data_IF_429857679465
#
_entry.id   IF_429857679465
#
_cell.length_a   1.000
_cell.length_b   1.000
_cell.length_c   1.000
_cell.angle_alpha   90.00
_cell.angle_beta   90.00
_cell.angle_gamma   90.00
#
_symmetry.space_group_name_H-M   'P 1'
#
loop_
_entity.id
_entity.type
_entity.pdbx_description
1 polymer ?
#
# COMPACT_ATOMS: atom_id res chain seq x y z
N UNK A 1 -12.73 -3.52 -10.69
CA UNK A 1 -12.58 -1.81 -9.94
C UNK A 1 -13.23 -0.91 -10.47
N UNK A 2 -14.32 -0.24 -10.32
CA UNK A 2 -14.88 0.68 -10.63
C UNK A 2 -14.28 2.40 -9.97
N UNK A 3 -13.67 3.37 -10.87
CA UNK A 3 -13.43 4.63 -10.19
C UNK A 3 -14.10 5.64 -9.56
N UNK A 4 -13.77 5.84 -8.48
CA UNK A 4 -14.43 6.60 -7.59
C UNK A 4 -13.99 8.34 -7.22
N UNK A 5 -13.00 8.34 -8.34
CA UNK A 5 -12.70 9.78 -8.01
C UNK A 5 -13.01 10.77 -8.22
N UNK A 6 -13.90 11.18 -9.34
CA UNK A 6 -14.37 12.42 -9.80
C UNK A 6 -15.33 12.64 -8.81
N UNK A 7 -16.38 14.01 -8.75
CA UNK A 7 -17.65 14.22 -8.48
C UNK A 7 -17.22 14.59 -6.95
N UNK A 8 -16.72 14.73 -5.57
CA UNK A 8 -16.65 14.79 -4.37
C UNK A 8 -16.92 16.26 -3.89
N UNK A 9 -17.95 16.27 -3.34
CA UNK A 9 -17.94 17.45 -2.10
C UNK A 9 -17.44 17.37 -1.36
N UNK A 10 -16.57 18.81 -1.38
CA UNK A 10 -15.27 18.61 -0.03
C UNK A 10 -15.66 19.84 0.71
N UNK A 11 -16.04 19.61 2.24
CA UNK A 11 -15.68 20.81 3.42
C UNK A 11 -14.46 20.88 4.29
N UNK A 12 -14.17 21.86 4.66
CA UNK A 12 -12.76 21.87 5.79
C UNK A 12 -13.27 21.93 7.15
N UNK A 13 -14.62 21.71 6.93
CA UNK A 13 -15.48 22.09 8.53
C UNK A 13 -16.38 20.36 8.53
N UNK A 14 -16.05 19.44 9.22
CA UNK A 14 -17.09 18.59 9.15
C UNK A 14 -18.37 18.70 10.11
N UNK A 15 -19.37 18.52 9.73
CA UNK A 15 -20.66 17.92 10.75
C UNK A 15 -21.04 16.57 10.08
N UNK A 16 -22.23 16.14 10.92
CA UNK A 16 -23.19 15.25 10.94
C UNK A 16 -24.08 15.69 9.61
N UNK A 17 -24.60 16.50 9.77
CA UNK A 17 -25.59 17.14 9.02
C UNK A 17 -24.49 17.07 7.57
N UNK A 18 -23.27 17.12 7.26
CA UNK A 18 -22.57 17.08 5.68
C UNK A 18 -22.79 15.21 5.24
N UNK A 19 -22.67 14.40 6.48
CA UNK A 19 -22.65 13.21 6.40
C UNK A 19 -24.19 12.44 5.76
N UNK A 20 -25.53 13.26 6.53
CA UNK A 20 -26.73 12.92 5.76
C UNK A 20 -27.03 13.88 4.59
N UNK A 21 -25.91 15.16 4.44
CA UNK A 21 -26.36 15.37 2.87
C UNK A 21 -26.93 16.59 2.44
N UNK A 22 -26.71 17.51 4.11
CA UNK A 22 -26.89 19.00 4.38
C UNK A 22 -26.18 19.81 3.51
N UNK A 23 -26.63 21.04 2.92
CA UNK A 23 -25.97 21.50 2.58
C UNK A 23 -25.11 21.40 0.93
N UNK A 24 -24.58 22.46 0.66
CA UNK A 24 -23.93 21.96 -0.89
C UNK A 24 -22.09 23.21 -0.67
N UNK A 25 -21.48 22.08 -1.15
CA UNK A 25 -20.21 22.08 -1.43
C UNK A 25 -19.64 22.16 -2.51
N UNK A 26 -18.44 23.25 -2.92
CA UNK A 26 -17.32 22.73 -4.34
C UNK A 26 -16.82 21.38 -4.64
N UNK A 27 -17.26 21.12 -5.75
CA UNK A 27 -16.60 19.87 -6.23
C UNK A 27 -14.98 19.67 -6.37
N UNK A 28 -14.45 18.55 -5.82
CA UNK A 28 -13.41 18.33 -6.26
C UNK A 28 -13.18 16.45 -7.02
N UNK A 29 -11.83 16.57 -7.71
CA UNK A 29 -11.72 15.38 -8.01
C UNK A 29 -9.87 14.77 -6.99
N UNK A 30 -10.31 13.41 -6.96
CA UNK A 30 -9.01 12.67 -6.54
C UNK A 30 -7.77 12.46 -7.11
N UNK A 31 -6.68 12.46 -7.09
CA UNK A 31 -6.13 12.81 -5.72
C UNK A 31 -6.08 14.55 -5.06
N UNK A 32 -6.65 14.57 -3.89
CA UNK A 32 -6.76 15.70 -3.38
C UNK A 32 -6.26 16.19 -1.98
N UNK A 33 -5.34 17.07 -1.48
CA UNK A 33 -5.17 18.24 -0.43
C UNK A 33 -6.32 18.51 0.57
N UNK A 34 -6.39 18.28 1.55
CA UNK A 34 -7.26 18.82 2.87
C UNK A 34 -7.19 20.19 2.92
N UNK A 35 -5.89 21.02 2.41
CA UNK A 35 -5.70 22.42 2.26
C UNK A 35 -4.95 22.87 1.16
N UNK A 36 -4.81 24.35 0.95
CA UNK A 36 -4.16 25.00 0.28
C UNK A 36 -2.82 25.07 0.58
N UNK A 37 -1.40 24.17 -0.11
CA UNK A 37 -0.41 24.30 0.19
C UNK A 37 0.55 25.15 -0.72
N UNK A 38 1.20 25.78 -0.01
CA UNK A 38 1.53 27.46 -0.74
C UNK A 38 3.50 26.61 -1.24
N UNK A 39 4.15 27.39 -2.01
CA UNK A 39 4.92 26.84 -3.05
C UNK A 39 5.95 26.73 -1.25
N UNK A 40 6.40 27.64 -0.33
CA UNK A 40 7.35 27.97 0.16
C UNK A 40 6.87 28.09 1.53
N UNK A 41 7.34 27.55 3.07
CA UNK A 41 6.74 27.97 4.13
C UNK A 41 5.24 27.32 4.35
N UNK A 42 4.97 26.18 4.17
CA UNK A 42 3.87 25.71 4.14
C UNK A 42 3.79 25.22 6.19
N UNK A 43 2.45 25.64 6.62
CA UNK A 43 2.56 25.08 8.20
C UNK A 43 1.48 24.04 8.21
N UNK A 44 1.33 23.60 9.48
CA UNK A 44 0.63 22.99 9.70
C UNK A 44 -1.04 23.44 10.01
N UNK A 45 -1.03 25.12 10.16
CA UNK A 45 -2.28 25.18 10.08
C UNK A 45 -2.84 25.73 8.78
N UNK A 46 -2.22 25.17 7.65
CA UNK A 46 -2.51 25.30 6.33
C UNK A 46 -3.35 24.42 5.66
N UNK A 47 -2.93 23.43 6.52
CA UNK A 47 -3.71 21.87 5.57
C UNK A 47 -3.99 20.90 6.44
N UNK A 48 -3.72 20.80 7.99
CA UNK A 48 -4.28 20.41 9.02
C UNK A 48 -5.67 20.79 9.55
N UNK A 49 -6.66 19.83 10.03
CA UNK A 49 -7.93 20.15 10.76
C UNK A 49 -8.71 18.97 10.21
N UNK A 50 -10.21 18.86 10.58
CA UNK A 50 -11.29 18.05 10.35
C UNK A 50 -12.20 18.52 9.00
N UNK A 51 -11.58 17.38 8.12
CA UNK A 51 -12.50 18.00 7.18
C UNK A 51 -13.34 16.54 6.58
N UNK A 52 -14.21 17.11 5.53
CA UNK A 52 -15.05 15.87 5.04
C UNK A 52 -15.25 15.83 3.38
N UNK A 53 -15.63 14.91 2.96
CA UNK A 53 -15.76 14.31 1.57
C UNK A 53 -16.68 13.61 1.48
N UNK A 54 -17.83 13.86 0.81
CA UNK A 54 -18.86 13.26 0.13
C UNK A 54 -19.16 12.93 -1.00
N UNK A 55 -19.64 12.04 -1.61
CA UNK A 55 -20.44 11.82 -2.94
C UNK A 55 -21.77 11.21 -3.65
N UNK A 56 -22.29 11.01 -4.05
CA UNK A 56 -23.44 10.28 -4.56
C UNK A 56 -22.74 8.83 -4.74
N UNK A 57 -22.97 7.37 -4.48
CA UNK A 57 -23.24 6.24 -4.88
C UNK A 57 -24.23 5.59 -5.39
N UNK A 58 -24.33 5.26 -7.14
CA UNK A 58 -25.24 4.51 -7.42
C UNK A 58 -24.89 2.77 -7.11
N UNK A 59 -25.42 2.09 -7.18
CA UNK A 59 -25.33 0.65 -6.53
C UNK A 59 -26.87 -0.20 -7.70
N UNK A 60 -26.24 -0.41 -8.89
CA UNK A 60 -27.14 -1.54 -9.75
C UNK A 60 -27.93 -2.44 -9.03
N UNK A 61 -29.45 -2.67 -9.24
CA UNK A 61 -29.86 -3.88 -8.71
C UNK A 61 -29.07 -5.20 -9.38
N UNK A 62 -28.65 -5.50 -10.41
CA UNK A 62 -27.58 -6.12 -10.65
C UNK A 62 -26.62 -7.09 -9.65
N UNK A 63 -26.20 -5.69 -8.78
CA UNK A 63 -25.11 -6.23 -8.40
C UNK A 63 -25.33 -7.10 -6.46
N UNK A 64 -26.73 -7.25 -6.76
CA UNK A 64 -27.31 -7.81 -5.16
C UNK A 64 -26.80 -9.13 -5.71
N UNK A 65 -26.64 -9.36 -4.43
CA UNK A 65 -25.63 -10.82 -4.62
C UNK A 65 -24.22 -11.00 -4.52
N UNK A 66 -23.69 -9.94 -5.20
CA UNK A 66 -22.76 -9.49 -5.05
C UNK A 66 -21.79 -8.80 -3.84
N UNK A 67 -20.63 -9.27 -3.30
CA UNK A 67 -20.05 -8.42 -2.44
C UNK A 67 -19.11 -7.14 -2.73
N UNK A 68 -19.44 -6.10 -2.17
CA UNK A 68 -19.21 -5.15 -2.95
C UNK A 68 -18.23 -4.26 -1.29
N UNK A 69 -17.06 -3.41 -1.96
CA UNK A 69 -16.32 -2.82 -1.16
C UNK A 69 -15.63 -1.57 -2.04
N UNK A 70 -15.40 -0.83 -0.80
CA UNK A 70 -14.72 0.71 -0.74
C UNK A 70 -13.31 0.35 -0.49
N UNK A 71 -12.57 0.15 -1.52
CA UNK A 71 -11.15 -0.16 -1.75
C UNK A 71 -10.30 1.61 -1.39
N UNK A 72 -9.56 2.10 -0.49
CA UNK A 72 -9.13 3.57 -0.48
C UNK A 72 -7.40 2.86 -0.36
N UNK A 73 -6.83 3.99 -1.66
CA UNK A 73 -5.40 4.06 -1.53
C UNK A 73 -4.74 4.53 -0.67
N UNK A 74 -5.07 5.58 -0.36
CA UNK A 74 -4.62 6.30 0.99
C UNK A 74 -5.59 7.53 1.59
N UNK A 75 -6.11 7.88 2.72
CA UNK A 75 -6.58 9.00 3.32
C UNK A 75 -5.94 9.28 4.34
N UNK A 76 -5.35 10.58 4.74
CA UNK A 76 -4.43 10.99 5.30
C UNK A 76 -5.40 12.11 6.54
N UNK A 77 -5.16 11.40 8.19
CA UNK A 77 -4.60 10.78 8.38
C UNK A 77 -5.64 9.87 9.37
N UNK A 78 -6.70 10.23 9.66
CA UNK A 78 -7.68 9.24 10.73
C UNK A 78 -8.67 9.19 9.48
N UNK A 79 -9.15 8.40 9.38
CA UNK A 79 -10.17 8.40 7.93
C UNK A 79 -11.42 7.86 8.93
N UNK A 80 -12.62 7.91 9.01
CA UNK A 80 -14.04 7.89 9.11
C UNK A 80 -14.66 7.87 7.84
N UNK A 81 -15.52 5.87 7.50
CA UNK A 81 -16.35 5.73 6.54
C UNK A 81 -17.69 6.07 7.21
N UNK A 82 -18.16 6.71 6.65
CA UNK A 82 -19.65 6.70 6.38
C UNK A 82 -20.33 5.92 5.24
N UNK A 83 -21.40 5.40 4.97
CA UNK A 83 -22.96 5.71 4.16
C UNK A 83 -24.06 5.86 4.48
N UNK A 84 -24.61 6.65 3.89
CA UNK A 84 -26.23 6.78 4.07
C UNK A 84 -26.17 7.58 6.12
N UNK A 85 -25.31 8.13 5.97
CA UNK A 85 -25.18 8.72 7.58
C UNK A 85 -24.82 7.91 8.64
N UNK A 86 -24.50 6.32 8.23
CA UNK A 86 -23.85 5.07 9.10
C UNK A 86 -22.41 5.46 8.90
N UNK A 87 -21.83 5.25 10.13
CA UNK A 87 -20.79 4.92 10.46
C UNK A 87 -19.70 3.49 9.96
N UNK A 88 -19.48 3.20 8.86
CA UNK A 88 -19.14 1.53 8.61
C UNK A 88 -17.87 1.47 9.45
N UNK A 89 -16.67 2.25 9.24
CA UNK A 89 -15.44 1.85 9.77
C UNK A 89 -14.68 3.09 9.89
N UNK A 90 -13.30 2.68 10.54
CA UNK A 90 -12.45 3.88 10.73
C UNK A 90 -10.90 3.28 10.02
N UNK A 91 -10.35 3.94 9.65
CA UNK A 91 -8.85 3.50 9.38
C UNK A 91 -7.60 4.82 10.24
N UNK A 92 -6.79 4.19 10.79
CA UNK A 92 -5.39 4.69 11.53
C UNK A 92 -4.14 5.09 10.84
N UNK A 93 -3.92 4.97 9.69
CA UNK A 93 -2.97 5.24 9.14
C UNK A 93 -3.16 5.93 8.03
N UNK A 94 -2.41 6.80 7.32
CA UNK A 94 -2.89 8.14 6.60
C UNK A 94 -1.54 7.19 5.14
N UNK A 95 -1.00 6.37 5.37
CA UNK A 95 -0.42 5.54 4.32
C UNK A 95 -0.56 4.68 3.67
N UNK A 96 -1.05 3.97 4.02
CA UNK A 96 -1.52 2.39 3.96
C UNK A 96 -2.79 2.65 2.67
N UNK A 97 -3.36 1.67 2.33
CA UNK A 97 -4.46 1.58 1.57
C UNK A 97 -5.32 0.42 2.73
N UNK A 98 -6.72 0.50 2.82
CA UNK A 98 -7.84 0.10 3.48
C UNK A 98 -8.68 -0.26 2.56
N UNK A 99 -9.74 -1.30 3.12
CA UNK A 99 -11.09 -1.86 2.29
C UNK A 99 -11.88 -1.78 3.34
N UNK A 100 -13.08 -1.52 2.97
CA UNK A 100 -14.42 -1.40 4.13
C UNK A 100 -15.61 -2.32 2.76
N UNK A 101 -15.84 -3.24 3.64
CA UNK A 101 -17.43 -3.74 2.47
C UNK A 101 -18.26 -3.02 2.96
N UNK A 102 -19.37 -2.97 1.93
CA UNK A 102 -20.79 -2.16 2.23
C UNK A 102 -21.64 -2.89 1.69
N UNK A 103 -21.55 -4.31 1.20
CA UNK A 103 -22.73 -4.97 1.23
C UNK A 103 -23.77 -4.99 1.14
N UNK A 104 -23.80 -5.21 2.95
CA UNK A 104 -24.76 -5.02 3.70
C UNK A 104 -26.00 -3.64 4.21
N UNK A 105 -24.85 -2.79 3.92
CA UNK A 105 -25.54 -1.08 4.31
C UNK A 105 -25.51 -0.51 2.92
N UNK A 106 -25.13 -1.12 1.53
CA UNK A 106 -26.11 -0.37 0.49
C UNK A 106 -27.67 -0.45 0.26
N UNK A 107 -28.12 0.33 -0.94
CA UNK A 107 -29.58 0.21 -1.48
C UNK A 107 -29.17 -0.05 -2.57
N UNK A 108 -29.53 -0.95 -3.07
CA UNK A 108 -29.66 -1.58 -4.32
C UNK A 108 -30.87 -0.84 -4.72
N UNK A 109 -30.47 -0.34 -6.60
CA UNK A 109 -30.56 0.39 -7.34
C UNK A 109 -31.53 1.78 -6.94
N UNK A 110 -30.85 2.55 -5.96
CA UNK A 110 -30.95 3.49 -5.45
C UNK A 110 -29.61 4.46 -5.27
N UNK A 111 -29.71 5.48 -5.30
CA UNK A 111 -28.68 6.58 -5.14
C UNK A 111 -28.16 6.61 -3.49
N UNK A 112 -26.79 5.93 -3.06
CA UNK A 112 -26.62 5.96 -1.27
C UNK A 112 -25.32 7.37 -1.66
N UNK A 113 -25.11 7.49 -0.24
CA UNK A 113 -24.38 8.65 -0.05
C UNK A 113 -23.41 7.92 0.79
N UNK A 114 -22.10 8.17 -0.09
CA UNK A 114 -20.84 7.93 0.31
C UNK A 114 -19.87 9.02 1.02
N UNK A 115 -19.58 9.25 2.18
CA UNK A 115 -19.30 10.10 3.09
C UNK A 115 -17.53 9.50 4.07
N UNK A 116 -16.47 10.48 3.98
CA UNK A 116 -15.40 10.82 4.83
C UNK A 116 -15.17 11.59 5.35
N UNK A 117 -14.84 11.57 6.91
CA UNK A 117 -14.77 12.71 7.42
C UNK A 117 -12.91 11.91 8.05
N UNK A 118 -12.63 13.00 7.76
CA UNK A 118 -10.70 13.09 7.62
C UNK A 118 -10.21 14.27 8.71
N UNK A 119 -9.72 13.30 9.90
CA UNK A 119 -8.99 13.94 11.01
C UNK A 119 -7.24 13.94 10.33
N UNK A 120 -7.06 15.06 9.93
CA UNK A 120 -5.38 15.72 9.33
C UNK A 120 -4.91 16.54 10.11
N UNK A 121 -5.11 16.40 11.56
CA UNK A 121 -4.15 16.86 12.42
C UNK A 121 -2.73 15.97 12.99
N UNK A 122 -2.14 16.44 13.43
CA UNK A 122 -1.09 16.22 14.36
C UNK A 122 -1.88 15.30 15.34
N UNK A 123 -1.89 13.86 15.74
CA UNK A 123 -2.88 13.57 16.79
C UNK A 123 -1.87 12.59 17.10
N UNK A 124 -1.18 12.98 18.82
CA UNK A 124 -0.28 11.72 19.24
C UNK A 124 -1.11 10.49 19.48
N UNK A 125 -1.93 10.14 19.27
CA UNK A 125 -2.75 8.60 19.03
C UNK A 125 -2.19 7.91 18.44
N UNK A 126 -2.25 8.57 16.85
CA UNK A 126 -1.96 7.43 15.58
C UNK A 126 -0.72 7.90 15.17
N UNK A 127 -0.14 6.81 14.95
CA UNK A 127 0.93 6.99 14.13
C UNK A 127 1.31 7.88 12.64
N UNK A 128 2.00 8.37 12.43
CA UNK A 128 3.27 8.77 12.99
C UNK A 128 3.39 9.42 14.20
N UNK A 129 2.49 10.34 14.35
CA UNK A 129 2.57 11.41 15.22
C UNK A 129 2.89 11.33 16.68
N UNK A 130 3.19 11.88 17.10
CA UNK A 130 3.60 11.69 18.90
C UNK A 130 4.65 12.74 19.55
N UNK A 131 5.95 13.26 18.52
CA UNK A 131 6.43 14.11 18.59
C UNK A 131 6.81 15.38 17.51
N UNK A 132 7.81 16.07 17.39
CA UNK A 132 8.12 16.60 16.23
C UNK A 132 8.13 15.79 15.10
N UNK A 133 8.27 16.14 13.44
CA UNK A 133 8.36 14.96 13.06
C UNK A 133 8.99 16.33 11.88
N UNK A 134 9.93 15.63 11.43
CA UNK A 134 10.96 16.54 10.25
C UNK A 134 10.88 16.64 8.65
N UNK A 135 9.26 16.37 9.02
CA UNK A 135 8.41 16.26 7.17
C UNK A 135 7.05 16.51 7.66
N UNK A 136 6.35 17.42 6.53
CA UNK A 136 5.52 18.03 6.56
C UNK A 136 4.30 16.70 6.26
N UNK A 137 3.26 16.35 7.28
CA UNK A 137 2.30 15.43 6.91
C UNK A 137 1.21 15.62 6.54
N UNK A 138 1.27 16.13 4.99
CA UNK A 138 -0.32 16.57 4.60
C UNK A 138 -1.39 15.78 4.77
N UNK A 139 -2.46 16.16 4.59
CA UNK A 139 -3.70 15.29 4.64
C UNK A 139 -4.53 15.42 3.74
N UNK A 140 -5.49 14.38 3.51
CA UNK A 140 -6.67 14.52 2.31
C UNK A 140 -7.32 13.12 2.11
N UNK A 141 -7.94 12.94 0.77
CA UNK A 141 -7.73 11.85 0.29
C UNK A 141 -7.27 11.69 -0.87
N UNK A 142 -5.83 11.62 -0.29
CA UNK A 142 -4.83 12.12 -1.35
C UNK A 142 -4.01 11.08 -2.60
N UNK A 143 -5.23 9.81 -2.65
CA UNK A 143 -5.09 8.81 -3.58
C UNK A 143 -6.23 7.85 -3.80
N UNK A 144 -6.35 7.47 -4.79
CA UNK A 144 -7.33 6.96 -5.23
C UNK A 144 -8.19 6.14 -4.61
N UNK A 145 -9.81 6.20 -4.84
CA UNK A 145 -10.90 5.36 -4.07
C UNK A 145 -11.65 5.04 -5.49
N UNK A 146 -11.69 3.72 -5.01
CA UNK A 146 -12.72 2.61 -5.79
C UNK A 146 -13.99 1.91 -5.46
N UNK A 147 -14.90 1.42 -6.15
CA UNK A 147 -15.77 0.42 -5.98
C UNK A 147 -15.21 -0.99 -6.60
N UNK A 148 -15.04 -1.68 -5.33
CA UNK A 148 -14.79 -3.37 -6.12
C UNK A 148 -15.70 -3.91 -5.88
N UNK A 149 -16.57 -4.25 -6.72
CA UNK A 149 -17.60 -5.73 -7.01
C UNK A 149 -17.13 -6.92 -7.49
N UNK A 150 -17.18 -7.93 -6.45
CA UNK A 150 -16.68 -8.77 -6.25
C UNK A 150 -18.05 -10.60 -6.37
N UNK A 151 -17.96 -11.37 -6.57
CA UNK A 151 -18.46 -12.90 -6.41
C UNK A 151 -18.93 -13.00 -5.06
N UNK A 152 -19.66 -13.81 -4.68
CA UNK A 152 -20.07 -14.11 -3.33
C UNK A 152 -19.17 -15.23 -2.80
N UNK A 153 -17.89 -15.48 -3.46
CA UNK A 153 -17.01 -15.89 -2.78
C UNK A 153 -15.75 -15.41 -3.37
N UNK A 154 -14.19 -15.05 -2.65
CA UNK A 154 -13.63 -14.08 -2.88
C UNK A 154 -12.33 -14.66 -3.07
N UNK A 155 -11.28 -14.18 -4.08
CA UNK A 155 -9.92 -13.70 -3.72
C UNK A 155 -9.50 -12.97 -2.73
N UNK A 156 -8.86 -12.81 -1.59
CA UNK A 156 -8.96 -12.01 -0.50
C UNK A 156 -7.61 -11.45 -1.02
N UNK A 157 -6.62 -12.27 -1.28
CA UNK A 157 -5.61 -11.98 -1.13
C UNK A 157 -4.63 -12.84 -2.02
N UNK A 158 -3.39 -12.75 -2.97
CA UNK A 158 -2.48 -13.81 -4.31
C UNK A 158 -1.38 -13.13 -3.64
N UNK A 159 -0.27 -14.12 -3.21
CA UNK A 159 1.22 -13.87 -2.32
C UNK A 159 1.76 -14.64 -3.32
N UNK A 160 2.55 -14.18 -4.17
CA UNK A 160 3.88 -14.73 -4.34
C UNK A 160 5.18 -14.83 -4.13
N UNK A 161 5.84 -15.75 -4.10
CA UNK A 161 6.98 -16.03 -3.67
C UNK A 161 8.02 -16.66 -4.69
N UNK A 162 9.17 -16.43 -5.14
CA UNK A 162 10.30 -16.84 -6.23
C UNK A 162 11.80 -17.51 -5.35
N UNK A 163 11.17 -18.92 -4.67
CA UNK A 163 12.35 -19.52 -4.73
C UNK A 163 13.82 -19.79 -5.20
N UNK A 164 13.23 -19.91 -6.43
CA UNK A 164 14.43 -19.84 -8.14
C UNK A 164 13.75 -18.79 -8.99
N UNK A 165 14.94 -18.35 -9.92
CA UNK A 165 14.57 -18.11 -11.33
C UNK A 165 13.71 -17.99 -12.02
N UNK A 166 13.51 -19.81 -11.53
CA UNK A 166 12.22 -20.51 -12.72
C UNK A 166 10.77 -21.09 -11.76
N UNK A 167 11.12 -20.53 -10.39
CA UNK A 167 9.79 -21.03 -9.72
C UNK A 167 8.75 -20.39 -8.74
N UNK A 168 7.66 -19.97 -8.83
CA UNK A 168 7.02 -19.29 -8.37
C UNK A 168 6.40 -20.20 -7.15
N UNK A 169 5.71 -19.58 -5.96
CA UNK A 169 4.90 -20.63 -5.40
C UNK A 169 3.62 -19.65 -4.76
N UNK A 170 2.63 -19.34 -5.20
CA UNK A 170 1.48 -18.54 -4.80
C UNK A 170 1.04 -19.12 -3.87
N UNK A 171 0.53 -18.42 -2.65
CA UNK A 171 -0.46 -19.05 -1.46
C UNK A 171 -1.95 -18.04 -1.77
N UNK A 172 -3.47 -18.57 -2.34
CA UNK A 172 -4.06 -17.90 -2.02
C UNK A 172 -5.05 -17.85 -0.48
N UNK A 173 -5.14 -16.57 -0.38
CA UNK A 173 -6.40 -15.86 0.53
C UNK A 173 -8.10 -16.33 0.26
N UNK A 174 -8.66 -16.97 0.48
CA UNK A 174 -10.09 -17.07 -0.15
C UNK A 174 -11.32 -16.94 1.30
N UNK A 175 -12.26 -16.23 1.00
CA UNK A 175 -13.46 -16.44 1.69
C UNK A 175 -14.56 -16.79 0.73
N UNK A 176 -15.29 -17.73 1.48
CA UNK A 176 -16.27 -18.47 0.84
C UNK A 176 -16.50 -19.92 1.23
N UNK A 177 -17.25 -20.61 0.27
CA UNK A 177 -17.25 -22.05 0.55
C UNK A 177 -16.85 -23.26 -0.58
N UNK A 178 -15.85 -22.73 -1.16
CA UNK A 178 -14.75 -23.96 -1.31
C UNK A 178 -14.91 -24.24 -3.11
N UNK A 179 -15.17 -23.33 -3.86
CA UNK A 179 -14.73 -23.02 -5.42
C UNK A 179 -13.70 -23.65 -5.53
N UNK A 180 -13.40 -24.31 -7.19
CA UNK A 180 -12.27 -24.83 -7.50
C UNK A 180 -11.19 -23.76 -8.16
N UNK A 181 -10.02 -23.82 -7.58
CA UNK A 181 -9.00 -22.34 -8.42
C UNK A 181 -8.23 -22.82 -9.06
N UNK A 182 -8.29 -21.67 -10.30
CA UNK A 182 -7.24 -21.90 -11.34
C UNK A 182 -6.00 -20.69 -11.10
N UNK A 183 -4.76 -20.69 -11.27
CA UNK A 183 -4.11 -20.00 -11.10
C UNK A 183 -2.65 -20.31 -12.20
N UNK A 184 -3.13 -18.94 -13.01
CA UNK A 184 -2.43 -18.83 -14.21
C UNK A 184 -1.14 -18.01 -14.26
N UNK A 185 -0.03 -18.40 -15.05
CA UNK A 185 1.08 -17.72 -15.26
C UNK A 185 1.14 -16.81 -16.44
N UNK A 186 1.35 -15.41 -16.68
CA UNK A 186 1.05 -14.63 -17.60
C UNK A 186 2.41 -13.98 -17.75
N UNK A 187 2.98 -13.95 -18.93
CA UNK A 187 4.11 -12.93 -19.34
C UNK A 187 3.47 -11.30 -19.49
N UNK A 188 4.65 -10.61 -19.75
CA UNK A 188 4.58 -9.05 -20.39
C UNK A 188 3.27 -8.91 -21.03
N UNK A 189 3.14 -9.52 -22.17
CA UNK A 189 2.19 -9.35 -23.17
C UNK A 189 0.66 -10.42 -22.82
N UNK A 190 0.36 -11.22 -21.80
CA UNK A 190 -0.17 -11.78 -21.59
C UNK A 190 -0.39 -13.09 -22.14
N UNK A 191 0.23 -13.50 -22.61
CA UNK A 191 0.82 -14.76 -23.08
C UNK A 191 0.95 -15.98 -21.69
N UNK A 192 0.14 -16.58 -22.11
CA UNK A 192 0.08 -18.06 -21.00
C UNK A 192 1.33 -18.83 -20.82
N UNK A 193 1.94 -18.80 -20.01
CA UNK A 193 3.27 -19.40 -19.33
C UNK A 193 2.98 -20.70 -19.09
N UNK A 194 2.10 -21.19 -17.70
CA UNK A 194 1.87 -22.26 -17.18
C UNK A 194 1.03 -21.94 -16.16
N UNK A 195 0.26 -22.78 -15.99
CA UNK A 195 -1.40 -22.95 -15.73
C UNK A 195 -1.23 -24.15 -14.63
N UNK A 196 -1.76 -23.81 -13.16
CA UNK A 196 -2.11 -25.30 -12.38
C UNK A 196 -3.29 -24.87 -11.83
N UNK A 197 -4.26 -25.91 -11.55
CA UNK A 197 -5.83 -26.10 -11.04
C UNK A 197 -5.80 -26.92 -9.89
N UNK A 198 -6.98 -26.82 -9.30
CA UNK A 198 -6.86 -27.32 -7.75
C UNK A 198 -7.85 -26.92 -6.64
N UNK A 199 -7.99 -27.51 -5.75
CA UNK A 199 -8.61 -27.40 -4.17
C UNK A 199 -8.13 -26.65 -3.36
N UNK A 200 -6.44 -26.74 -3.48
CA UNK A 200 -5.86 -26.54 -2.44
C UNK A 200 -5.89 -24.79 -2.61
N UNK A 201 -4.69 -24.21 -1.73
CA UNK A 201 -4.94 -22.54 -1.44
C UNK A 201 -3.43 -22.36 -1.89
N UNK A 202 -2.35 -23.21 -1.92
CA UNK A 202 -1.14 -23.30 -2.22
C UNK A 202 -0.54 -23.64 -3.39
N UNK A 203 -0.25 -23.20 -4.59
CA UNK A 203 0.26 -23.80 -5.43
C UNK A 203 1.86 -23.36 -6.18
N UNK A 204 2.36 -24.30 -6.87
CA UNK A 204 3.47 -24.35 -7.15
C UNK A 204 3.77 -23.90 -8.87
N UNK A 205 4.10 -22.86 -9.49
CA UNK A 205 4.34 -23.07 -11.11
C UNK A 205 5.84 -22.94 -11.52
N UNK A 206 6.09 -23.93 -12.18
CA UNK A 206 7.61 -23.52 -13.07
C UNK A 206 7.83 -23.10 -14.49
N UNK A 207 8.18 -22.58 -14.37
CA UNK A 207 8.82 -22.16 -15.69
C UNK A 207 10.05 -22.05 -16.07
N UNK A 208 10.51 -22.69 -16.79
CA UNK A 208 11.91 -22.98 -17.37
C UNK A 208 12.58 -22.15 -18.27
N UNK A 209 11.97 -21.12 -18.76
CA UNK A 209 11.95 -19.58 -19.79
C UNK A 209 11.68 -18.66 -19.12
N UNK A 210 11.92 -18.29 -17.87
CA UNK A 210 11.38 -17.51 -17.33
C UNK A 210 12.96 -16.40 -17.20
N UNK A 211 12.40 -14.95 -17.78
CA UNK A 211 13.39 -14.46 -17.52
C UNK A 211 13.44 -13.28 -16.19
N UNK A 212 14.54 -13.56 -15.63
CA UNK A 212 14.73 -12.63 -13.85
C UNK A 212 14.53 -11.43 -14.06
N UNK A 213 13.73 -10.91 -13.52
CA UNK A 213 14.00 -9.36 -13.14
C UNK A 213 15.29 -8.78 -12.32
N UNK A 214 15.57 -7.77 -13.12
CA UNK A 214 17.05 -7.27 -12.58
C UNK A 214 17.07 -5.79 -12.77
N UNK A 215 18.08 -5.20 -12.46
CA UNK A 215 18.06 -3.52 -12.67
C UNK A 215 18.07 -2.99 -14.26
N UNK A 216 18.86 -4.09 -14.49
CA UNK A 216 18.64 -3.29 -16.45
C UNK A 216 17.96 -4.20 -17.27
N UNK A 217 17.06 -5.64 -16.86
CA UNK A 217 16.30 -5.98 -17.36
C UNK A 217 14.69 -6.41 -16.45
N UNK A 218 13.97 -5.27 -15.88
CA UNK A 218 13.00 -5.78 -15.25
C UNK A 218 11.65 -6.48 -15.74
N UNK A 219 11.88 -7.76 -16.08
CA UNK A 219 11.30 -8.80 -16.67
C UNK A 219 9.90 -8.63 -15.65
N UNK A 220 8.56 -8.05 -16.20
CA UNK A 220 7.57 -8.83 -15.11
C UNK A 220 6.40 -9.90 -15.65
N UNK A 221 6.20 -10.31 -14.72
CA UNK A 221 5.33 -11.38 -14.87
C UNK A 221 3.78 -11.29 -13.78
N UNK A 222 2.71 -12.10 -14.18
CA UNK A 222 1.19 -11.80 -13.59
C UNK A 222 0.94 -13.12 -13.53
N UNK A 223 0.51 -13.27 -11.94
CA UNK A 223 -0.70 -14.45 -11.74
C UNK A 223 -1.80 -13.91 -11.65
N UNK A 224 -2.90 -15.07 -12.71
CA UNK A 224 -4.51 -14.43 -12.79
C UNK A 224 -4.72 -15.78 -11.83
N UNK A 225 -5.72 -15.24 -10.71
CA UNK A 225 -6.13 -16.68 -9.73
C UNK A 225 -7.16 -15.96 -9.93
N UNK A 226 -7.83 -17.30 -10.16
CA UNK A 226 -9.79 -17.58 -10.54
C UNK A 226 -10.60 -18.80 -9.91
N UNK A 227 -11.03 -18.18 -9.13
CA UNK A 227 -12.30 -19.03 -8.72
C UNK A 227 -13.12 -19.77 -9.57
N UNK A 228 -13.44 -20.76 -9.50
CA UNK A 228 -14.64 -21.46 -10.83
C UNK A 228 -15.70 -22.35 -10.15
N UNK A 229 -17.10 -22.31 -10.32
CA UNK A 229 -17.38 -22.93 -9.93
C UNK A 229 -18.04 -24.29 -10.94
N UNK A 230 -19.00 -25.14 -10.26
CA UNK A 230 -18.93 -26.91 -10.50
C UNK A 230 -19.24 -26.72 -12.18
N UNK A 231 -19.47 -25.30 -12.67
CA UNK A 231 -19.43 -25.69 -14.26
C UNK A 231 -18.54 -25.32 -15.19
N UNK A 232 -17.41 -24.73 -14.17
CA UNK A 232 -15.95 -24.35 -14.26
C UNK A 232 -16.08 -22.96 -14.95
N UNK A 233 -17.30 -22.16 -14.88
CA UNK A 233 -17.52 -20.90 -15.42
C UNK A 233 -17.05 -19.35 -13.76
N UNK A 234 -15.88 -18.63 -14.20
CA UNK A 234 -15.17 -17.81 -13.34
C UNK A 234 -16.10 -17.19 -12.49
N UNK A 235 -16.38 -17.07 -11.07
CA UNK A 235 -17.16 -16.19 -10.49
C UNK A 235 -16.36 -15.43 -9.64
N UNK A 236 -15.14 -15.45 -9.25
CA UNK A 236 -14.09 -14.07 -9.09
C UNK A 236 -12.68 -14.51 -9.68
N UNK A 237 -12.28 -13.49 -9.47
CA UNK A 237 -10.64 -13.23 -10.24
C UNK A 237 -9.61 -12.36 -9.48
N UNK A 238 -8.46 -12.80 -9.69
CA UNK A 238 -7.40 -11.48 -8.65
C UNK A 238 -5.91 -11.66 -9.49
N UNK A 239 -6.11 -10.53 -10.61
CA UNK A 239 -4.13 -10.58 -10.68
C UNK A 239 -3.05 -9.55 -9.90
N UNK A 240 -2.39 -10.96 -10.03
CA UNK A 240 -1.17 -9.65 -9.10
C UNK A 240 -0.11 -9.72 -10.03
N UNK A 241 0.71 -8.42 -10.02
CA UNK A 241 1.96 -8.61 -10.76
C UNK A 241 3.04 -8.92 -9.86
N UNK A 242 4.31 -9.52 -10.63
CA UNK A 242 5.71 -10.02 -9.76
C UNK A 242 6.76 -10.39 -10.71
N UNK A 243 8.11 -10.35 -10.49
CA UNK A 243 9.23 -10.75 -11.13
C UNK A 243 9.82 -12.23 -10.48
N UNK A 244 10.45 -12.83 -11.27
CA UNK A 244 11.49 -14.12 -10.69
C UNK A 244 12.83 -13.43 -10.36
N UNK A 245 13.07 -13.58 -9.28
CA UNK A 245 14.28 -12.45 -8.49
C UNK A 245 14.82 -13.67 -7.49
N UNK A 246 15.72 -13.54 -6.84
CA UNK A 246 16.19 -13.40 -5.52
C UNK A 246 17.09 -12.68 -4.90
N UNK A 247 16.71 -12.06 -4.09
CA UNK A 247 17.31 -10.84 -3.31
C UNK A 247 17.65 -10.81 -2.03
N UNK A 248 19.01 -11.33 -1.35
CA UNK A 248 19.70 -11.50 0.33
C UNK A 248 20.58 -10.19 0.75
N UNK A 249 20.31 -10.00 1.41
CA UNK A 249 21.46 -9.38 2.17
C UNK A 249 22.45 -10.36 3.27
N UNK A 250 23.73 -11.00 2.48
CA UNK A 250 24.47 -11.68 3.55
C UNK A 250 26.01 -10.72 3.61
N UNK A 251 26.58 -11.42 4.39
CA UNK A 251 28.10 -11.07 4.64
C UNK A 251 28.50 -10.46 3.39
N UNK A 252 29.16 -9.03 3.44
CA UNK A 252 29.74 -8.33 1.74
C UNK A 252 29.01 -7.97 1.25
N UNK A 253 27.26 -7.95 1.36
CA UNK A 253 26.38 -6.44 0.81
C UNK A 253 25.09 -7.53 0.22
N UNK A 254 24.73 -6.87 -0.38
CA UNK A 254 23.45 -7.06 -0.62
C UNK A 254 23.52 -8.05 -2.14
N UNK A 255 22.80 -8.99 -2.48
CA UNK A 255 23.16 -10.11 -3.97
C UNK A 255 21.46 -9.61 -4.57
N UNK A 256 21.39 -9.25 -5.51
CA UNK A 256 20.54 -10.05 -6.74
C UNK A 256 20.60 -10.35 -8.08
N UNK A 257 19.56 -12.22 -7.79
CA UNK A 257 20.09 -13.24 -8.52
C UNK A 257 21.32 -13.51 -8.15
N UNK A 258 21.92 -13.70 -7.00
CA UNK A 258 23.31 -14.45 -6.74
C UNK A 258 24.19 -13.39 -7.00
N UNK A 259 24.17 -12.16 -7.84
CA UNK A 259 25.33 -10.85 -8.43
C UNK A 259 25.59 -9.96 -6.96
N UNK A 260 26.37 -9.91 -6.88
CA UNK A 260 26.37 -8.77 -5.70
C UNK A 260 25.87 -7.13 -6.09
N UNK A 261 25.04 -6.51 -5.81
CA UNK A 261 24.98 -5.50 -6.34
C UNK A 261 25.42 -3.99 -5.25
N UNK A 262 26.11 -3.15 -5.37
CA UNK A 262 26.18 -1.57 -4.67
C UNK A 262 24.56 -1.38 -4.52
N UNK A 263 24.28 -0.98 -3.23
CA UNK A 263 22.94 0.09 -3.26
C UNK A 263 23.35 1.32 -3.09
N UNK A 264 23.11 2.58 -4.07
CA UNK A 264 23.61 3.65 -4.34
C UNK A 264 22.06 4.65 -4.75
N UNK A 265 21.35 5.47 -3.69
CA UNK A 265 20.18 6.26 -3.85
C UNK A 265 20.19 7.51 -2.90
N UNK A 266 18.95 7.60 -3.43
CA UNK A 266 18.58 8.87 -2.30
C UNK A 266 17.08 8.38 -1.23
N UNK A 267 16.70 8.93 -0.90
CA UNK A 267 15.66 9.08 0.96
C UNK A 267 14.57 10.06 -0.14
N UNK A 268 13.35 9.32 -0.37
CA UNK A 268 12.42 10.15 -1.29
C UNK A 268 11.31 10.63 -0.30
N UNK A 269 10.80 11.73 -0.11
CA UNK A 269 9.60 12.27 0.41
C UNK A 269 8.65 12.41 -1.08
N UNK A 270 6.89 11.82 -0.68
CA UNK A 270 6.24 12.05 -1.95
C UNK A 270 5.58 13.48 -1.95
N UNK A 271 6.00 14.16 -1.12
CA UNK A 271 5.19 15.63 -1.09
C UNK A 271 5.77 16.62 -3.07
N UNK A 272 4.64 17.42 -2.97
CA UNK A 272 5.34 18.44 -4.11
C UNK A 272 4.77 19.82 -3.97
N UNK A 273 4.75 21.04 -4.49
CA UNK A 273 4.43 22.31 -3.89
C UNK A 273 2.69 22.30 -4.52
N UNK A 274 2.11 22.92 -3.97
CA UNK A 274 0.38 23.44 -3.94
C UNK A 274 -0.20 22.01 -3.72
N UNK A 275 0.43 20.79 -3.80
CA UNK A 275 -0.07 19.41 -3.96
C UNK A 275 0.04 19.02 -2.63
N UNK A 276 0.84 19.07 -1.97
CA UNK A 276 0.78 17.82 -0.68
C UNK A 276 1.63 17.09 -1.11
N UNK A 277 0.58 15.57 -0.54
CA UNK A 277 0.82 14.51 -0.76
C UNK A 277 0.30 14.07 -2.34
N UNK A 278 -0.82 15.01 -2.65
CA UNK A 278 -1.63 14.79 -3.49
C UNK A 278 -1.12 14.73 -5.20
N UNK A 279 -0.37 14.36 -5.27
CA UNK A 279 0.59 14.04 -6.52
C UNK A 279 0.19 13.15 -7.35
N UNK A 280 -0.68 13.12 -8.64
CA UNK A 280 -0.83 12.49 -9.80
C UNK A 280 -0.16 11.22 -10.10
N UNK A 281 -0.63 10.07 -10.19
CA UNK A 281 0.19 8.82 -11.09
C UNK A 281 1.28 9.46 -11.79
N UNK A 282 1.12 10.59 -13.05
CA UNK A 282 1.90 11.01 -14.03
C UNK A 282 3.33 11.39 -13.04
N UNK A 283 3.10 12.18 -12.03
CA UNK A 283 4.21 12.72 -11.29
C UNK A 283 5.29 11.60 -10.47
N UNK A 284 4.18 10.86 -10.06
CA UNK A 284 4.71 9.48 -9.07
C UNK A 284 5.84 8.48 -9.93
N UNK A 285 5.57 8.42 -10.78
CA UNK A 285 6.04 7.69 -12.21
C UNK A 285 7.07 8.63 -12.74
N UNK A 286 7.10 9.86 -12.72
CA UNK A 286 8.42 10.93 -13.00
C UNK A 286 9.35 11.12 -12.31
N UNK A 287 8.79 10.87 -11.18
CA UNK A 287 9.93 10.52 -9.59
C UNK A 287 11.14 9.48 -9.67
N UNK A 288 10.25 8.50 -10.22
CA UNK A 288 10.70 6.46 -10.39
C UNK A 288 11.82 6.82 -11.38
N UNK A 289 11.23 7.54 -12.84
CA UNK A 289 12.38 7.73 -14.19
C UNK A 289 13.51 8.57 -13.59
N UNK A 290 13.72 9.72 -12.91
CA UNK A 290 14.77 10.85 -12.41
C UNK A 290 15.02 9.85 -11.41
N UNK A 291 14.88 9.34 -11.19
CA UNK A 291 16.28 8.94 -10.00
C UNK A 291 16.84 7.63 -10.79
N UNK A 292 15.93 7.40 -11.82
CA UNK A 292 16.89 5.97 -11.77
C UNK A 292 17.59 6.14 -13.35
N UNK A 293 16.68 6.79 -14.19
CA UNK A 293 17.46 7.50 -15.82
C UNK A 293 18.51 8.46 -15.41
N UNK A 294 18.05 9.73 -14.68
CA UNK A 294 18.84 10.89 -14.81
C UNK A 294 19.90 11.14 -13.57
N UNK A 295 19.34 10.24 -12.17
CA UNK A 295 19.94 10.39 -11.30
C UNK A 295 21.23 8.93 -11.02
N UNK A 296 21.08 7.95 -11.92
CA UNK A 296 21.85 6.61 -12.12
C UNK A 296 21.77 5.84 -10.63
N UNK A 297 20.74 5.91 -9.75
CA UNK A 297 20.08 5.29 -8.90
C UNK A 297 20.21 4.01 -8.90
N UNK A 298 20.88 3.04 -8.07
CA UNK A 298 20.29 1.81 -8.31
C UNK A 298 18.98 1.41 -7.21
N UNK A 299 19.10 2.04 -5.92
CA UNK A 299 18.22 2.26 -5.12
C UNK A 299 17.42 3.50 -4.38
N UNK A 300 16.06 3.32 -4.02
CA UNK A 300 15.42 4.67 -3.44
C UNK A 300 15.05 3.85 -1.50
N UNK A 301 15.08 5.28 -1.20
CA UNK A 301 14.46 4.76 0.65
C UNK A 301 12.89 5.47 0.44
N UNK A 302 11.93 5.09 0.77
CA UNK A 302 11.00 5.76 0.78
C UNK A 302 10.77 6.26 2.67
N UNK A 303 11.25 7.27 2.67
CA UNK A 303 11.44 7.92 3.92
C UNK A 303 9.79 8.96 3.87
N UNK A 304 9.70 8.77 5.16
CA UNK A 304 9.59 7.74 6.34
C UNK A 304 8.01 6.91 6.47
N UNK A 305 7.75 6.60 5.19
CA UNK A 305 6.69 5.62 5.27
C UNK A 305 6.29 5.08 3.66
N UNK A 306 5.13 4.43 3.92
CA UNK A 306 4.78 3.79 2.65
C UNK A 306 4.65 4.65 1.33
N UNK A 307 4.96 4.36 0.08
CA UNK A 307 4.46 5.79 -0.94
C UNK A 307 3.36 5.54 -1.64
N UNK A 308 2.71 6.04 -3.06
CA UNK A 308 2.10 5.69 -4.00
C UNK A 308 2.53 4.51 -4.68
N UNK A 309 1.44 3.47 -4.78
CA UNK A 309 1.27 2.19 -5.53
C UNK A 309 2.24 2.40 -7.25
N UNK A 310 1.95 3.78 -7.31
CA UNK A 310 2.38 4.21 -9.14
C UNK A 310 3.83 4.48 -8.68
N UNK A 311 4.07 5.29 -7.73
CA UNK A 311 5.36 5.05 -7.76
C UNK A 311 6.35 3.64 -7.88
N UNK A 312 5.76 2.75 -6.73
CA UNK A 312 6.40 1.56 -6.80
C UNK A 312 6.30 0.51 -7.96
N UNK A 313 5.33 0.75 -8.70
CA UNK A 313 4.83 0.08 -10.00
C UNK A 313 5.56 0.55 -10.96
N UNK A 314 6.23 1.89 -10.74
CA UNK A 314 7.31 2.41 -11.93
C UNK A 314 8.94 1.69 -11.30
N UNK A 315 8.68 2.12 -10.52
CA UNK A 315 10.10 1.25 -9.92
C UNK A 315 10.66 -0.57 -9.97
N UNK A 316 9.48 -0.97 -10.24
CA UNK A 316 9.46 -2.31 -10.97
C UNK A 316 9.79 -2.40 -12.13
N UNK A 317 8.98 -1.49 -12.58
CA UNK A 317 9.12 -1.05 -14.25
C UNK A 317 10.34 -0.66 -15.07
N UNK A 318 11.18 -0.02 -14.03
CA UNK A 318 12.48 0.75 -14.15
C UNK A 318 13.91 -0.19 -13.86
N UNK A 319 13.24 -1.40 -12.78
CA UNK A 319 14.34 -1.69 -12.25
C UNK A 319 14.82 -1.25 -11.11
N UNK A 320 14.50 -0.33 -10.48
CA UNK A 320 14.81 0.52 -9.22
C UNK A 320 14.11 -0.32 -8.06
N UNK A 321 15.64 -0.74 -7.13
CA UNK A 321 15.34 -1.25 -5.67
C UNK A 321 14.53 -0.23 -4.64
N UNK A 322 13.74 -0.59 -3.93
CA UNK A 322 12.84 0.05 -3.27
C UNK A 322 13.69 -0.70 -1.89
N UNK A 323 14.01 0.04 -0.62
CA UNK A 323 13.62 0.12 0.98
C UNK A 323 12.14 0.78 1.54
N UNK A 324 11.41 0.28 1.86
CA UNK A 324 10.25 0.39 2.39
C UNK A 324 9.78 0.55 3.84
N UNK A 325 9.56 1.42 4.50
CA UNK A 325 9.68 1.37 6.13
C UNK A 325 8.13 1.68 6.33
N UNK A 326 7.69 1.14 7.59
CA UNK A 326 6.71 1.69 8.56
C UNK A 326 6.64 3.16 9.20
N UNK A 327 5.20 3.47 8.57
CA UNK A 327 5.74 5.43 9.37
C UNK A 327 5.85 6.09 10.36
N UNK A 328 6.90 6.95 10.98
CA UNK A 328 7.52 7.62 11.95
C UNK A 328 8.31 8.20 12.03
N UNK A 329 8.90 8.69 12.97
CA UNK A 329 10.34 9.48 13.31
C UNK A 329 10.31 9.55 14.59
N UNK A 330 11.75 9.00 15.30
CA UNK A 330 12.03 9.32 16.44
C UNK A 330 10.95 8.62 17.85
N UNK A 331 9.15 9.27 17.30
CA UNK A 331 8.57 8.74 19.01
C UNK A 331 8.02 7.45 18.37
N UNK A 332 8.05 6.95 19.81
CA UNK A 332 7.49 5.57 20.01
C UNK A 332 6.45 6.04 21.27
N UNK A 333 5.13 5.77 20.90
CA UNK A 333 4.13 6.04 21.33
C UNK A 333 3.76 4.85 22.85
N UNK A 334 2.74 5.33 23.30
CA UNK A 334 1.82 4.15 24.23
C UNK A 334 1.37 3.06 23.71
N UNK A 335 1.00 1.74 24.41
CA UNK A 335 0.55 0.34 23.83
C UNK A 335 -0.55 0.78 22.84
N UNK A 336 -1.33 1.44 22.72
CA UNK A 336 -2.25 1.66 22.10
C UNK A 336 -2.06 2.71 20.39
N UNK A 337 -0.95 3.23 20.86
CA UNK A 337 -0.18 3.30 19.41
C UNK A 337 0.89 2.62 19.03
N UNK A 338 1.66 1.48 19.59
CA UNK A 338 2.43 0.37 19.32
C UNK A 338 1.30 -0.51 18.33
N UNK A 339 0.44 -0.69 19.03
CA UNK A 339 -0.70 -1.59 18.50
C UNK A 339 -1.05 -1.52 17.20
N UNK A 340 -1.45 0.07 16.78
CA UNK A 340 -1.47 0.86 15.23
C UNK A 340 -0.15 0.96 14.81
N UNK A 341 0.74 0.73 14.66
CA UNK A 341 2.12 1.04 14.61
C UNK A 341 2.29 -0.30 13.65
N UNK A 342 2.33 -1.49 14.45
CA UNK A 342 2.28 -3.28 14.22
C UNK A 342 1.10 -3.48 13.05
N UNK A 343 -0.02 -2.79 13.18
CA UNK A 343 -0.87 -2.96 12.22
C UNK A 343 -0.47 -2.23 10.93
N UNK A 344 0.21 -1.50 11.39
CA UNK A 344 0.63 -0.86 9.71
C UNK A 344 2.02 -1.43 9.16
N UNK A 345 2.50 -1.78 9.82
CA UNK A 345 3.53 -3.10 9.20
C UNK A 345 3.00 -4.43 8.67
N UNK A 346 1.73 -4.66 9.19
CA UNK A 346 0.57 -5.57 8.53
C UNK A 346 0.53 -5.04 6.59
N UNK A 347 -0.14 -3.96 7.18
CA UNK A 347 -0.72 -3.63 6.04
C UNK A 347 0.44 -2.79 4.65
N UNK A 348 1.28 -2.49 5.17
CA UNK A 348 2.63 -2.08 4.61
C UNK A 348 2.97 -3.58 3.88
N UNK A 349 3.21 -4.18 4.62
CA UNK A 349 4.08 -5.60 3.91
C UNK A 349 2.96 -6.65 3.12
N UNK A 350 1.81 -6.55 3.51
CA UNK A 350 0.50 -7.32 2.51
C UNK A 350 0.04 -6.65 1.18
N UNK A 351 0.40 -4.89 1.59
CA UNK A 351 0.18 -4.11 -0.34
C UNK A 351 0.93 -4.63 -0.88
N UNK A 352 2.44 -4.76 -0.52
CA UNK A 352 3.54 -3.98 -1.16
C UNK A 352 4.27 -5.85 -1.77
N UNK A 353 4.36 -6.66 -0.54
CA UNK A 353 5.13 -8.00 -0.60
C UNK A 353 4.93 -8.91 -2.36
N UNK A 354 4.08 -8.34 -3.34
CA UNK A 354 4.49 -8.89 -4.83
C UNK A 354 5.28 -8.41 -5.84
N UNK A 355 5.90 -6.65 -5.29
CA UNK A 355 6.64 -5.97 -5.75
C UNK A 355 8.08 -6.70 -6.15
N UNK A 356 8.88 -6.96 -6.92
CA UNK A 356 9.94 -7.10 -6.77
C UNK A 356 11.24 -6.42 -7.07
N UNK A 357 10.95 -4.90 -6.90
CA UNK A 357 11.52 -3.93 -6.50
C UNK A 357 11.67 -3.63 -4.91
N UNK A 358 10.89 -4.07 -4.00
CA UNK A 358 11.02 -4.11 -3.10
C UNK A 358 11.92 -5.27 -2.14
N UNK A 359 12.91 -4.91 -1.43
CA UNK A 359 14.01 -6.02 -1.26
C UNK A 359 14.29 -5.77 0.29
N UNK A 360 13.47 -4.69 0.94
CA UNK A 360 14.00 -4.72 2.52
C UNK A 360 12.78 -3.93 3.24
N UNK A 361 11.80 -4.38 4.20
CA UNK A 361 10.77 -4.23 5.07
C UNK A 361 11.88 -3.42 6.34
N UNK A 362 11.16 -1.86 6.41
CA UNK A 362 11.72 -0.88 7.60
C UNK A 362 10.31 -1.13 8.46
N UNK A 363 11.09 -1.92 9.60
CA UNK A 363 10.28 -2.15 10.84
C UNK A 363 10.22 -1.68 11.87
N UNK A 364 11.10 -0.57 12.17
CA UNK A 364 11.65 -0.09 13.36
C UNK A 364 11.18 1.63 12.86
N UNK A 365 10.91 2.08 14.00
CA UNK A 365 10.60 3.49 13.25
C UNK A 365 12.08 4.31 13.42
N UNK A 366 12.25 5.01 12.67
CA UNK A 366 13.43 5.75 11.77
C UNK A 366 13.81 7.05 12.98
N UNK A 367 15.51 6.39 13.23
CA UNK A 367 15.95 7.43 14.83
C UNK A 367 14.98 7.45 15.95
N UNK A 368 14.44 6.36 16.26
CA UNK A 368 13.91 6.25 17.60
C UNK A 368 15.16 5.39 18.52
N UNK A 369 14.96 5.84 19.35
CA UNK A 369 14.96 4.55 20.94
C UNK A 369 14.97 3.17 20.53
N UNK A 370 15.78 2.43 21.14
CA UNK A 370 15.33 1.07 21.47
C UNK A 370 14.23 0.98 22.39
N UNK A 371 13.00 -0.37 21.70
CA UNK A 371 12.21 -1.14 22.09
C UNK A 371 12.47 -2.17 21.69
N UNK A 372 12.97 -2.57 22.74
CA UNK A 372 13.22 -4.31 22.32
C UNK A 372 11.93 -5.44 22.08
N UNK A 373 10.40 -5.19 22.92
CA UNK A 373 9.94 -5.73 22.54
C UNK A 373 8.54 -5.07 21.42
N UNK A 374 8.93 -4.32 21.33
CA UNK A 374 8.04 -3.93 19.89
C UNK A 374 8.77 -4.06 19.01
N UNK A 375 9.69 -3.95 18.99
CA UNK A 375 10.78 -4.68 17.81
C UNK A 375 10.94 -5.84 17.18
N UNK A 376 10.80 -6.96 18.18
CA UNK A 376 10.69 -8.43 18.37
C UNK A 376 9.22 -8.54 17.65
N UNK A 377 8.27 -7.72 17.65
CA UNK A 377 6.78 -8.02 16.99
C UNK A 377 6.62 -7.58 15.98
N UNK A 378 7.30 -5.98 15.50
CA UNK A 378 7.30 -5.94 14.36
C UNK A 378 7.97 -6.22 13.07
N UNK A 379 9.40 -6.80 13.75
CA UNK A 379 10.25 -7.90 12.95
C UNK A 379 9.49 -9.32 12.71
N UNK A 380 8.85 -9.87 13.68
CA UNK A 380 8.39 -11.36 13.82
C UNK A 380 7.06 -11.31 13.13
N UNK A 381 6.12 -10.06 12.95
CA UNK A 381 4.81 -10.07 11.82
C UNK A 381 5.26 -10.03 10.30
N UNK A 382 6.54 -9.42 10.37
CA UNK A 382 6.66 -9.26 8.54
C UNK A 382 7.54 -10.22 8.61
N UNK A 383 8.22 -11.01 8.84
CA UNK A 383 8.95 -12.42 8.79
C UNK A 383 7.41 -13.52 8.30
N UNK A 384 5.99 -13.37 9.74
CA UNK A 384 5.34 -13.94 8.99
C UNK A 384 4.59 -14.31 8.15
N UNK A 385 4.59 -12.85 7.29
CA UNK A 385 3.72 -12.14 6.40
C UNK A 385 4.19 -12.09 5.09
N UNK A 386 5.95 -11.91 5.41
CA UNK A 386 6.53 -12.75 3.60
C UNK A 386 8.09 -12.91 4.59
N UNK A 387 8.27 -14.17 4.95
CA UNK A 387 9.70 -14.67 5.03
C UNK A 387 10.46 -14.83 3.58
N UNK A 388 9.99 -13.73 2.54
CA UNK A 388 10.81 -14.32 1.25
C UNK A 388 12.00 -13.07 1.89
N UNK A 389 11.83 -11.51 2.31
CA UNK A 389 12.71 -10.74 2.91
C UNK A 389 12.90 -10.64 4.15
N UNK A 390 13.95 -9.85 4.30
CA UNK A 390 14.67 -9.39 5.31
C UNK A 390 14.15 -8.01 5.61
N UNK A 391 14.47 -7.89 7.25
CA UNK A 391 14.14 -6.55 7.80
C UNK A 391 14.99 -5.64 8.00
N UNK A 392 14.49 -4.41 8.17
CA UNK A 392 15.60 -3.33 8.95
C UNK A 392 15.09 -2.18 9.54
N UNK A 393 16.01 -1.43 9.97
CA UNK A 393 15.38 -0.05 10.36
C UNK A 393 16.36 1.18 10.81
N UNK A 394 16.18 1.88 9.93
CA UNK A 394 17.08 3.15 10.46
C UNK A 394 17.70 4.04 11.35
N UNK A 395 18.43 3.72 12.46
CA UNK A 395 19.08 4.46 13.83
C UNK A 395 19.80 5.52 13.33
N UNK A 396 20.15 6.21 14.50
CA UNK A 396 20.78 7.28 14.55
C UNK A 396 21.96 7.23 16.02
N UNK A 397 21.33 5.84 16.91
CA UNK A 397 22.60 5.48 18.01
C UNK A 397 23.40 4.31 17.14
N UNK A 398 24.78 4.87 17.28
CA UNK A 398 25.71 3.59 16.91
C UNK A 398 25.75 2.28 17.80
N UNK A 399 24.96 2.14 18.81
CA UNK A 399 24.83 1.17 19.37
C UNK A 399 23.37 0.57 20.04
N UNK A 400 22.54 1.18 18.93
CA UNK A 400 21.40 0.90 19.13
C UNK A 400 21.24 -0.73 18.81
N UNK A 401 20.28 -1.77 19.81
CA UNK A 401 20.16 -2.76 19.17
C UNK A 401 19.53 -3.36 18.24
N UNK A 402 20.58 -4.60 17.75
CA UNK A 402 20.05 -5.46 16.35
C UNK A 402 19.20 -6.35 16.69
N UNK A 403 17.45 -5.95 16.35
CA UNK A 403 16.73 -7.07 16.32
C UNK A 403 15.96 -7.58 14.77
N UNK A 404 16.43 -7.01 13.87
CA UNK A 404 15.98 -7.14 12.78
C UNK A 404 17.46 -7.57 11.68
N UNK A 405 17.69 -7.88 10.59
CA UNK A 405 18.28 -8.85 9.74
C UNK A 405 19.07 -8.09 9.52
N UNK A 406 19.12 -6.52 9.14
CA UNK A 406 19.99 -5.78 8.12
C UNK A 406 20.34 -4.39 9.30
N UNK A 407 21.39 -4.42 9.52
CA UNK A 407 21.84 -3.04 10.42
C UNK A 407 21.70 -1.78 9.10
N UNK A 408 20.54 -0.91 9.46
CA UNK A 408 21.01 0.44 9.13
C UNK A 408 21.08 1.57 9.57
N UNK A 409 21.90 2.88 9.58
CA UNK A 409 22.43 3.95 10.37
C UNK A 409 22.57 4.84 9.61
N UNK A 410 22.15 6.39 9.87
CA UNK A 410 21.95 7.30 9.68
C UNK A 410 23.47 8.02 10.40
N UNK A 411 24.39 7.95 8.98
CA UNK A 411 25.92 8.43 9.40
C UNK A 411 25.83 9.84 9.12
N UNK A 412 25.99 10.94 10.11
CA UNK A 412 25.80 12.21 10.43
C UNK A 412 27.52 13.16 10.55
N UNK A 413 28.69 12.16 10.30
CA UNK A 413 29.92 12.28 10.63
C UNK A 413 30.82 13.13 9.28
#
# INVERSE_FOLDING_TARGET
MISLCSDWEFTREWSAGFAHGEGRFPLVDLPHTAGEVPLHYAKPEDYAGICGYRRGLSVPLEYRGKRLFLQFDGAAHFAEVYLNGEKLAEHACGYTAFRVEITSAVRYGMENRLAVRLDTTENPAVPPFGFVLDYLAYGGLYREVWLDVRGADVIEDVFVTTPTLTRAEIALTVSGSGARRRVTLLDAAGAVCAMAEGDDNKYYVNYSNARPWSLDEPNLYSICAELLDASGAVTDEKTVRFGFRTAEFRRGGFYLNGERVFLRGLNRHQCYPYMGYAAPEALQREDARILKEELCCTAVRTSHYPQSRHFIDACDELGLLVFTELPGWQHIGDAAWKRRSVENVREMVTQYRNHPSIILWGVRINESLDDDDFYRETNALAHSLDPSRQTSGVRYLEKSHLLEDVYAYNDFS
#
